data_IF_420093246652
#
_entry.id   IF_420093246652
#
_cell.length_a   1.000
_cell.length_b   1.000
_cell.length_c   1.000
_cell.angle_alpha   90.00
_cell.angle_beta   90.00
_cell.angle_gamma   90.00
#
_symmetry.space_group_name_H-M   'P 1'
#
loop_
_entity.id
_entity.type
_entity.pdbx_description
1 polymer ?
#
# COMPACT_ATOMS: atom_id res chain seq x y z
N UNK A 1 25.71 -9.46 -14.63
CA UNK A 1 26.12 -11.26 -14.22
C UNK A 1 25.92 -11.28 -12.66
N UNK A 2 24.92 -11.30 -11.67
CA UNK A 2 24.85 -11.15 -10.34
C UNK A 2 23.29 -11.07 -9.56
N UNK A 3 23.25 -12.24 -10.39
CA UNK A 3 21.60 -12.77 -10.04
C UNK A 3 21.48 -14.26 -9.46
N UNK A 4 21.52 -14.44 -8.22
CA UNK A 4 21.55 -15.55 -7.19
C UNK A 4 22.32 -15.15 -5.73
N UNK A 5 21.63 -14.79 -4.91
CA UNK A 5 21.82 -15.72 -3.98
C UNK A 5 20.87 -14.34 -2.37
N UNK A 6 19.47 -14.76 -2.83
CA UNK A 6 18.67 -14.43 -1.36
C UNK A 6 17.50 -15.40 -1.32
N UNK A 7 17.73 -16.78 -0.92
CA UNK A 7 17.38 -17.63 -0.78
C UNK A 7 17.06 -18.25 0.08
N UNK A 8 17.63 -18.02 1.60
CA UNK A 8 17.48 -18.59 2.57
C UNK A 8 17.68 -17.73 3.85
N UNK A 9 16.44 -17.14 4.45
CA UNK A 9 16.14 -16.56 5.92
C UNK A 9 14.84 -16.41 6.06
N UNK A 10 14.01 -16.97 5.63
CA UNK A 10 12.30 -17.51 6.04
C UNK A 10 11.32 -18.47 6.22
N UNK A 11 12.17 -19.21 7.52
CA UNK A 11 11.89 -20.08 8.03
C UNK A 11 11.75 -19.89 9.86
N UNK A 12 10.09 -19.14 10.01
CA UNK A 12 9.71 -19.08 11.56
C UNK A 12 9.41 -17.82 11.76
N UNK A 13 8.16 -17.91 10.95
CA UNK A 13 6.70 -17.36 11.55
C UNK A 13 5.80 -18.14 11.03
N UNK A 14 5.40 -19.30 11.84
CA UNK A 14 4.56 -20.60 11.92
C UNK A 14 3.01 -19.95 12.36
N UNK A 15 2.49 -19.42 11.40
CA UNK A 15 1.17 -19.22 11.35
C UNK A 15 0.16 -20.95 11.64
N UNK A 16 0.06 -21.51 12.75
CA UNK A 16 -0.77 -22.79 12.88
C UNK A 16 -2.10 -22.69 11.86
N UNK A 17 -2.06 -23.33 10.99
CA UNK A 17 -3.51 -23.77 10.45
C UNK A 17 -3.81 -23.46 8.70
N UNK A 18 -2.49 -23.26 8.33
CA UNK A 18 -2.79 -23.47 6.70
C UNK A 18 -2.89 -24.98 6.04
N UNK A 19 -4.04 -25.41 5.90
CA UNK A 19 -4.29 -26.84 5.05
C UNK A 19 -3.92 -26.31 3.88
N UNK A 20 -2.89 -27.19 3.10
CA UNK A 20 -2.38 -27.43 1.81
C UNK A 20 -3.73 -27.53 0.85
N UNK A 21 -4.15 -26.00 0.09
CA UNK A 21 -5.12 -25.97 -0.60
C UNK A 21 -4.48 -24.60 -1.94
N UNK A 22 -3.94 -24.92 -3.13
CA UNK A 22 -3.70 -24.15 -3.89
C UNK A 22 -4.20 -22.97 -3.50
N UNK A 23 -3.99 -21.65 -2.88
CA UNK A 23 -4.00 -20.34 -2.78
C UNK A 23 -4.75 -19.41 -4.09
N UNK A 24 -5.45 -19.55 -4.70
CA UNK A 24 -5.44 -18.88 -6.27
C UNK A 24 -5.58 -17.62 -5.55
N UNK A 25 -4.75 -16.74 -6.24
CA UNK A 25 -3.86 -15.43 -5.86
C UNK A 25 -5.17 -14.69 -6.83
N UNK A 26 -5.38 -13.40 -5.37
CA UNK A 26 -6.59 -12.76 -5.38
C UNK A 26 -5.76 -11.76 -6.64
N UNK A 27 -6.91 -11.83 -7.45
CA UNK A 27 -6.61 -10.59 -8.90
C UNK A 27 -6.72 -9.29 -8.34
N UNK A 28 -5.46 -8.58 -8.29
CA UNK A 28 -5.44 -6.67 -8.33
C UNK A 28 -6.29 -6.47 -9.86
N UNK A 29 -7.61 -5.79 -9.17
CA UNK A 29 -8.25 -4.81 -9.75
C UNK A 29 -7.82 -4.05 -10.81
N UNK A 30 -7.84 -3.20 -12.00
CA UNK A 30 -7.00 -2.29 -12.62
C UNK A 30 -8.36 -0.60 -12.24
N UNK A 31 -7.85 -0.13 -12.55
CA UNK A 31 -8.62 1.43 -12.95
C UNK A 31 -9.88 1.52 -13.63
N UNK A 32 -11.18 1.46 -13.55
CA UNK A 32 -11.91 1.79 -14.07
C UNK A 32 -13.16 0.52 -13.55
N UNK A 33 -12.50 -0.46 -12.84
CA UNK A 33 -13.00 -1.58 -11.68
C UNK A 33 -14.26 -0.52 -10.58
N UNK A 34 -15.16 -0.66 -10.07
CA UNK A 34 -16.07 -0.12 -9.47
C UNK A 34 -15.75 -0.23 -8.48
N UNK A 35 -15.19 -0.71 -7.76
CA UNK A 35 -15.05 -1.13 -6.51
C UNK A 35 -13.44 -0.12 -6.02
N UNK A 36 -12.69 0.06 -6.96
CA UNK A 36 -11.94 1.69 -6.70
C UNK A 36 -12.53 2.78 -6.68
N UNK A 37 -13.80 2.84 -7.13
CA UNK A 37 -14.52 4.08 -7.07
C UNK A 37 -15.49 4.26 -5.74
N UNK A 38 -15.78 3.02 -5.44
CA UNK A 38 -16.69 3.29 -3.84
C UNK A 38 -16.02 3.18 -2.39
N UNK A 39 -16.44 4.15 -1.78
CA UNK A 39 -15.90 4.52 -0.40
C UNK A 39 -15.82 2.85 0.48
N UNK A 40 -15.02 2.62 1.01
CA UNK A 40 -14.76 1.13 1.46
C UNK A 40 -15.73 1.12 2.81
N UNK A 41 -16.20 0.16 3.22
CA UNK A 41 -17.08 0.00 4.56
C UNK A 41 -16.03 -0.49 5.50
N UNK A 42 -16.37 0.38 6.87
CA UNK A 42 -15.90 -0.03 8.08
C UNK A 42 -15.97 -1.23 8.41
N UNK A 43 -14.30 -1.91 9.18
CA UNK A 43 -14.25 -3.43 9.75
C UNK A 43 -15.19 -3.16 11.25
N UNK A 44 -16.22 -4.25 11.57
CA UNK A 44 -17.14 -4.04 12.94
C UNK A 44 -15.81 -4.70 13.35
N UNK A 45 -15.84 -5.62 13.10
CA UNK A 45 -14.84 -6.64 14.45
C UNK A 45 -13.45 -6.72 13.59
N UNK A 46 -12.54 -6.08 13.78
CA UNK A 46 -11.24 -6.36 13.18
C UNK A 46 -10.44 -8.15 13.69
N UNK A 47 -10.91 -8.07 15.01
CA UNK A 47 -10.51 -9.95 15.43
C UNK A 47 -11.35 -10.76 14.44
N UNK A 48 -12.64 -10.89 13.41
CA UNK A 48 -13.04 -11.58 12.96
C UNK A 48 -12.10 -12.37 11.97
N UNK A 49 -12.04 -13.91 12.12
CA UNK A 49 -11.86 -14.61 11.14
C UNK A 49 -11.60 -14.03 9.34
N UNK A 50 -12.72 -13.39 9.10
CA UNK A 50 -12.60 -13.49 7.62
C UNK A 50 -11.72 -11.92 7.72
N UNK A 51 -11.39 -11.22 8.15
CA UNK A 51 -10.40 -10.60 8.13
C UNK A 51 -8.94 -10.78 8.38
N UNK A 52 -8.47 -11.97 9.41
CA UNK A 52 -7.74 -12.57 8.94
C UNK A 52 -7.34 -13.17 7.76
N UNK A 53 -8.42 -13.88 7.23
CA UNK A 53 -8.18 -14.60 6.02
C UNK A 53 -7.80 -13.37 4.62
N UNK A 54 -9.04 -12.21 4.57
CA UNK A 54 -8.68 -10.91 3.95
C UNK A 54 -7.18 -10.77 3.97
N UNK A 55 -6.57 -10.47 4.85
CA UNK A 55 -5.07 -10.13 5.14
C UNK A 55 -4.30 -10.51 4.51
N UNK A 56 -4.01 -11.81 4.37
CA UNK A 56 -3.55 -13.32 3.99
C UNK A 56 -3.73 -13.20 2.47
N UNK A 57 -4.99 -12.84 2.00
CA UNK A 57 -5.07 -12.37 0.53
C UNK A 57 -4.16 -11.35 -0.11
N UNK A 58 -4.49 -10.70 0.31
CA UNK A 58 -4.07 -9.41 0.67
C UNK A 58 -2.20 -9.25 0.41
N UNK A 59 -2.08 -10.42 1.21
CA UNK A 59 -0.69 -9.83 1.40
C UNK A 59 0.44 -11.14 0.14
N UNK A 60 -0.72 -12.13 0.11
CA UNK A 60 -0.23 -12.78 -1.06
C UNK A 60 -0.51 -12.11 -2.54
N UNK A 61 -1.23 -11.30 -2.81
CA UNK A 61 -1.51 -10.57 -4.16
C UNK A 61 -0.21 -9.38 -4.14
N UNK A 62 0.13 -8.88 -2.62
CA UNK A 62 0.83 -7.97 -2.86
C UNK A 62 2.06 -8.25 -3.61
N UNK A 63 2.69 -9.35 -2.69
CA UNK A 63 3.97 -10.25 -2.46
C UNK A 63 4.04 -10.51 -4.21
N UNK A 64 3.34 -11.12 -4.81
CA UNK A 64 2.95 -11.51 -6.11
C UNK A 64 3.12 -10.65 -6.83
N UNK A 65 2.77 -9.50 -6.78
CA UNK A 65 2.77 -8.33 -7.35
C UNK A 65 3.94 -6.85 -7.36
N UNK A 66 5.01 -7.25 -6.35
CA UNK A 66 6.01 -6.95 -5.61
C UNK A 66 5.92 -5.28 -5.17
N UNK A 67 4.66 -5.40 -4.33
CA UNK A 67 4.18 -4.06 -4.08
C UNK A 67 4.64 -4.14 -2.80
N UNK A 68 4.52 -2.90 -2.73
CA UNK A 68 4.71 -1.87 -0.92
C UNK A 68 3.54 -1.38 -0.12
N UNK A 69 2.72 -1.71 -0.81
CA UNK A 69 1.35 -1.61 -0.23
C UNK A 69 -0.04 -2.15 -1.19
N UNK A 70 -0.85 -2.43 -0.64
CA UNK A 70 -1.92 -2.67 -0.99
C UNK A 70 -3.23 -2.73 -0.10
N UNK A 71 -4.46 -2.09 -0.58
CA UNK A 71 -5.68 -2.04 -0.16
C UNK A 71 -6.31 -2.72 -0.67
N UNK A 72 -7.68 -3.10 0.38
CA UNK A 72 -8.79 -3.89 0.16
C UNK A 72 -9.37 -4.19 -1.28
N UNK A 73 -9.99 -2.79 -1.11
CA UNK A 73 -10.45 -2.29 -2.82
C UNK A 73 -9.61 -2.28 -3.86
N UNK A 74 -8.65 -3.15 -4.11
CA UNK A 74 -7.28 -3.48 -5.19
C UNK A 74 -7.93 -5.05 -5.11
N UNK A 75 -8.19 -5.71 -4.62
CA UNK A 75 -8.58 -7.21 -4.49
C UNK A 75 -10.51 -7.42 -4.77
N UNK A 76 -11.38 -5.92 -5.31
CA UNK A 76 -12.30 -5.96 -4.97
C UNK A 76 -13.54 -6.15 -3.69
N UNK A 77 -12.53 -6.25 -2.91
CA UNK A 77 -13.39 -6.43 -1.18
C UNK A 77 -13.65 -4.96 -0.75
N UNK A 78 -14.57 -4.57 -0.18
CA UNK A 78 -15.11 -2.84 0.18
C UNK A 78 -15.03 -3.35 2.01
N UNK A 79 -13.79 -3.25 2.33
CA UNK A 79 -13.28 -3.44 3.61
C UNK A 79 -12.16 -2.33 4.09
N UNK A 80 -12.07 -1.30 5.24
CA UNK A 80 -11.87 -0.62 5.16
C UNK A 80 -10.04 -1.22 5.99
N UNK A 81 -9.70 -2.00 5.05
CA UNK A 81 -8.33 -2.51 5.57
C UNK A 81 -6.99 -2.27 4.72
N UNK A 82 -6.01 -1.74 5.26
CA UNK A 82 -4.98 -1.47 4.36
C UNK A 82 -3.40 -2.18 4.54
N UNK A 83 -2.69 -3.11 3.75
CA UNK A 83 -1.36 -3.40 4.49
C UNK A 83 0.01 -2.67 3.59
N UNK A 84 1.19 -2.42 4.07
CA UNK A 84 2.04 -1.59 3.37
C UNK A 84 3.41 -2.04 4.36
N UNK A 85 4.47 -2.40 3.79
CA UNK A 85 6.05 -1.94 4.08
C UNK A 85 6.59 -1.21 3.69
N UNK A 86 7.60 -0.41 4.00
CA UNK A 86 8.87 0.49 4.11
C UNK A 86 10.32 -0.25 3.45
N UNK A 87 10.52 -0.83 2.68
CA UNK A 87 11.77 -1.36 2.60
C UNK A 87 13.08 -0.23 2.79
N UNK A 88 13.83 -0.77 3.38
CA UNK A 88 15.26 -0.37 3.41
C UNK A 88 15.68 0.84 2.62
N UNK A 89 15.35 0.20 0.98
CA UNK A 89 15.94 1.12 0.03
C UNK A 89 15.33 2.25 -0.39
N UNK A 90 13.91 2.54 0.07
CA UNK A 90 12.89 3.65 -0.08
C UNK A 90 12.90 4.34 1.32
N UNK A 91 13.87 4.20 2.22
CA UNK A 91 13.66 5.40 3.30
C UNK A 91 15.27 6.17 3.10
N UNK A 92 14.87 7.61 3.29
CA UNK A 92 15.18 8.43 3.35
C UNK A 92 15.95 8.86 5.06
N UNK A 93 17.42 9.09 5.26
CA UNK A 93 17.76 9.18 6.63
C UNK A 93 17.19 10.25 7.14
N UNK A 94 16.30 10.33 8.48
CA UNK A 94 16.48 9.34 9.54
C UNK A 94 15.47 8.33 9.40
N UNK A 95 15.15 7.90 8.91
CA UNK A 95 13.90 7.25 8.89
C UNK A 95 13.93 5.60 9.23
N UNK A 96 13.88 4.95 10.01
CA UNK A 96 14.25 3.58 9.73
C UNK A 96 12.98 2.81 8.46
N UNK A 97 13.52 1.17 8.14
CA UNK A 97 12.81 0.79 7.63
C UNK A 97 11.43 -0.19 8.39
N UNK A 98 10.09 0.38 7.63
CA UNK A 98 8.86 -0.04 8.23
C UNK A 98 8.69 -1.88 8.22
N UNK A 99 8.30 -2.82 8.98
CA UNK A 99 8.39 -3.90 8.46
C UNK A 99 6.43 -3.89 8.33
N UNK A 100 6.23 -4.99 7.66
CA UNK A 100 4.12 -5.39 7.42
C UNK A 100 3.99 -4.82 8.64
N UNK A 101 3.16 -3.60 7.83
CA UNK A 101 1.70 -2.88 9.03
C UNK A 101 0.46 -3.30 8.29
N UNK A 102 -0.17 -3.90 9.09
CA UNK A 102 -1.83 -3.93 8.76
C UNK A 102 -2.82 -2.71 9.62
N UNK A 103 -3.37 -2.13 8.56
CA UNK A 103 -3.81 -1.07 9.41
C UNK A 103 -6.01 -1.10 8.97
N UNK A 104 -6.60 -1.17 9.98
CA UNK A 104 -7.81 -1.72 10.06
C UNK A 104 -8.47 -0.37 10.53
N UNK A 105 -9.09 0.69 9.61
CA UNK A 105 -9.94 1.57 10.01
C UNK A 105 -9.30 2.50 9.96
N UNK A 106 -7.78 3.10 9.64
CA UNK A 106 -7.29 3.85 9.10
C UNK A 106 -7.58 5.00 9.55
N UNK A 107 -7.00 6.21 9.80
CA UNK A 107 -7.56 7.62 9.69
C UNK A 107 -5.97 8.61 9.89
N UNK A 108 -5.91 9.43 9.42
CA UNK A 108 -5.08 10.34 9.04
C UNK A 108 -5.33 11.90 9.08
N UNK A 109 -4.22 12.12 9.88
CA UNK A 109 -3.63 13.20 10.24
C UNK A 109 -2.30 14.08 9.84
N UNK A 110 -3.07 15.19 8.89
CA UNK A 110 -1.99 15.54 8.78
C UNK A 110 -1.42 16.72 9.43
N UNK A 111 0.08 16.74 9.52
CA UNK A 111 0.87 17.68 10.73
C UNK A 111 1.64 18.59 9.89
N UNK A 112 1.08 19.75 10.13
CA UNK A 112 1.61 21.20 9.11
C UNK A 112 0.91 21.18 7.93
N UNK A 113 1.28 22.02 7.23
CA UNK A 113 0.40 22.16 5.80
C UNK A 113 2.00 21.63 4.78
N UNK A 114 2.91 21.33 4.75
CA UNK A 114 4.36 21.04 4.27
C UNK A 114 4.10 19.58 3.27
N UNK A 115 3.67 19.98 2.10
CA UNK A 115 3.85 19.00 1.30
C UNK A 115 4.92 18.81 0.23
N UNK A 116 5.39 17.34 -0.07
CA UNK A 116 6.19 17.28 -0.98
C UNK A 116 5.56 16.46 -2.24
N UNK A 117 6.20 17.04 -3.48
CA UNK A 117 5.70 16.00 -4.60
C UNK A 117 7.15 15.35 -4.75
N UNK A 118 6.10 13.95 -5.28
CA UNK A 118 6.82 12.87 -5.76
C UNK A 118 6.40 11.82 -6.83
N UNK A 119 6.93 11.22 -7.10
CA UNK A 119 6.85 9.57 -8.43
C UNK A 119 5.74 9.08 -7.38
N UNK A 120 4.54 8.22 -7.63
CA UNK A 120 4.20 7.48 -7.59
C UNK A 120 3.41 6.34 -8.86
N UNK A 121 3.36 5.03 -8.35
CA UNK A 121 3.13 4.12 -9.32
C UNK A 121 1.88 3.18 -8.36
N UNK A 122 1.41 2.63 -8.98
CA UNK A 122 -0.01 1.67 -8.35
C UNK A 122 -0.15 0.30 -8.91
N UNK A 123 -0.52 -0.69 -8.13
CA UNK A 123 -0.30 -2.04 -8.59
C UNK A 123 -1.77 -1.99 -9.64
N UNK A 124 -3.13 -1.34 -9.29
CA UNK A 124 -4.12 -1.34 -10.44
C UNK A 124 -4.12 -0.65 -11.36
N UNK A 125 -2.87 0.57 -11.38
CA UNK A 125 -2.21 1.00 -12.80
C UNK A 125 -1.08 0.96 -13.39
N UNK A 126 -0.74 -0.62 -13.82
CA UNK A 126 0.04 -1.41 -14.09
C UNK A 126 1.36 -0.55 -15.55
N UNK A 127 2.43 -0.48 -15.02
CA UNK A 127 3.64 0.49 -16.13
C UNK A 127 2.87 2.12 -16.06
N UNK A 128 2.41 2.73 -15.27
CA UNK A 128 1.80 4.04 -15.06
C UNK A 128 2.49 4.54 -13.81
N UNK A 129 2.44 5.51 -13.84
CA UNK A 129 3.12 6.72 -12.68
C UNK A 129 2.87 8.47 -12.79
N UNK A 130 3.10 9.21 -11.61
CA UNK A 130 3.54 10.46 -12.05
C UNK A 130 3.31 11.17 -11.13
N UNK A 131 3.62 12.76 -11.03
CA UNK A 131 4.18 13.47 -9.79
C UNK A 131 3.03 13.57 -8.71
N UNK A 132 2.75 13.25 -8.13
CA UNK A 132 1.87 13.37 -6.69
C UNK A 132 2.31 13.89 -5.66
N UNK A 133 1.79 15.62 -4.82
CA UNK A 133 1.88 16.30 -3.87
C UNK A 133 0.89 15.53 -2.64
N UNK A 134 2.09 15.50 -1.83
CA UNK A 134 1.73 14.89 -0.72
C UNK A 134 1.84 15.11 0.45
N UNK A 135 1.26 14.96 1.85
CA UNK A 135 1.64 16.09 3.34
C UNK A 135 3.27 14.88 3.28
N UNK A 136 4.23 15.91 4.19
CA UNK A 136 5.16 15.52 4.38
C UNK A 136 5.19 14.72 5.36
N UNK A 137 4.72 15.24 6.58
CA UNK A 137 4.33 14.45 7.83
C UNK A 137 3.25 14.02 8.50
N UNK A 138 2.21 13.28 8.98
CA UNK A 138 1.25 13.14 9.27
C UNK A 138 1.73 12.05 10.19
N UNK A 139 0.21 11.94 11.28
CA UNK A 139 -0.06 11.17 12.35
C UNK A 139 -0.95 9.67 11.53
N UNK A 140 -1.00 8.96 11.79
CA UNK A 140 -1.99 8.08 11.82
C UNK A 140 -2.35 7.10 12.59
N UNK A 141 -3.74 6.68 12.80
CA UNK A 141 -4.35 5.44 13.28
C UNK A 141 -5.08 4.49 13.17
N UNK A 142 -4.95 3.44 13.31
CA UNK A 142 -5.82 2.25 13.22
C UNK A 142 -5.71 1.40 14.13
N UNK A 143 -6.68 -0.10 13.83
CA UNK A 143 -6.53 -1.35 14.99
C UNK A 143 -5.81 -2.33 14.26
N UNK A 144 -4.97 -2.98 14.84
CA UNK A 144 -4.67 -4.26 14.04
C UNK A 144 -5.48 -5.60 14.46
N UNK A 145 -5.41 -6.54 13.23
CA UNK A 145 -5.39 -7.84 13.13
C UNK A 145 -6.20 -8.20 14.82
N UNK A 146 -5.29 -7.95 15.55
CA UNK A 146 -5.54 -8.67 17.41
C UNK A 146 -6.39 -7.68 18.06
N UNK A 147 -6.66 -6.46 17.93
CA UNK A 147 -7.52 -5.48 18.01
C UNK A 147 -6.74 -4.70 18.95
N UNK A 148 -5.31 -4.38 18.94
CA UNK A 148 -4.52 -3.53 19.11
C UNK A 148 -4.64 -2.07 18.47
N UNK A 149 -4.05 -1.40 19.15
CA UNK A 149 -4.20 0.45 18.47
C UNK A 149 -2.95 0.39 17.93
N UNK A 150 -2.80 1.07 16.78
CA UNK A 150 -1.64 1.42 16.36
C UNK A 150 -1.84 3.00 15.80
N UNK A 151 -0.70 4.16 16.88
CA UNK A 151 -0.76 5.33 16.45
C UNK A 151 0.92 5.80 16.21
N UNK A 152 1.00 6.48 15.03
CA UNK A 152 2.78 6.90 14.26
C UNK A 152 2.44 7.69 13.95
N UNK A 153 3.28 9.11 14.47
CA UNK A 153 3.97 10.31 13.73
C UNK A 153 4.80 9.49 12.78
N UNK A 154 4.68 9.85 11.11
CA UNK A 154 5.19 9.50 10.56
C UNK A 154 5.52 10.63 8.97
N UNK A 155 6.88 10.60 8.50
CA UNK A 155 7.00 11.46 7.41
C UNK A 155 7.81 10.91 6.07
N UNK A 156 8.39 11.42 5.27
CA UNK A 156 8.96 11.23 3.40
C UNK A 156 8.04 9.94 3.08
N UNK A 157 8.41 8.97 2.72
CA UNK A 157 8.11 8.08 1.89
C UNK A 157 6.70 6.97 2.52
N UNK A 158 7.33 7.09 3.92
CA UNK A 158 6.64 6.07 4.91
C UNK A 158 4.89 6.96 5.04
N UNK A 159 4.79 8.01 5.21
CA UNK A 159 3.88 8.78 4.63
C UNK A 159 3.07 9.12 3.59
N UNK A 160 4.01 9.18 2.55
CA UNK A 160 3.40 9.02 0.93
C UNK A 160 2.61 7.80 1.28
N UNK A 161 2.89 6.44 1.35
CA UNK A 161 3.03 5.14 0.95
C UNK A 161 1.36 4.70 2.11
N UNK A 162 0.99 5.22 3.17
CA UNK A 162 -0.16 5.48 4.19
C UNK A 162 -1.27 6.01 3.64
N UNK A 163 -0.65 7.47 3.08
CA UNK A 163 -1.50 8.52 1.86
C UNK A 163 -2.26 7.43 1.04
N UNK A 164 -1.01 6.79 0.07
CA UNK A 164 -1.89 5.98 -1.13
C UNK A 164 -2.50 5.05 -1.00
N UNK A 165 -2.48 4.48 -0.22
CA UNK A 165 -3.05 2.75 0.74
C UNK A 165 -4.55 3.73 1.30
N UNK A 166 -4.61 4.68 1.91
CA UNK A 166 -5.72 5.13 2.21
C UNK A 166 -6.62 5.71 1.18
N UNK A 167 -6.42 6.31 0.69
CA UNK A 167 -7.05 6.99 -0.71
C UNK A 167 -7.56 6.12 -0.95
N UNK A 168 -7.46 4.48 -1.54
CA UNK A 168 -7.78 3.23 -2.25
C UNK A 168 -9.11 3.41 -1.56
N UNK A 169 -9.30 3.79 0.10
CA UNK A 169 -10.20 3.47 0.90
C UNK A 169 -11.50 4.40 0.72
N UNK A 170 -10.78 5.54 0.41
CA UNK A 170 -12.03 6.60 -0.30
C UNK A 170 -12.57 6.77 -1.65
N UNK A 171 -11.67 5.54 -2.69
CA UNK A 171 -12.36 5.69 -3.91
C UNK A 171 -11.53 6.37 -4.62
N UNK A 172 -10.45 7.04 -4.39
CA UNK A 172 -9.18 7.93 -5.22
C UNK A 172 -7.97 7.17 -5.01
N UNK A 173 -7.83 7.31 -6.71
CA UNK A 173 -6.43 7.09 -7.06
C UNK A 173 -5.87 7.98 -7.85
N UNK A 174 -4.26 7.38 -7.18
CA UNK A 174 -2.98 8.45 -7.52
C UNK A 174 -3.42 9.99 -8.37
N UNK A 175 -3.56 9.18 -9.55
CA UNK A 175 -4.01 10.43 -10.46
C UNK A 175 -5.05 11.60 -10.34
N UNK A 176 -5.76 10.98 -9.34
CA UNK A 176 -7.12 12.02 -8.99
C UNK A 176 -6.30 12.96 -7.47
N UNK A 177 -5.12 12.84 -7.18
CA UNK A 177 -4.43 13.83 -6.49
C UNK A 177 -3.23 14.84 -7.49
N UNK A 178 -2.56 14.29 -9.00
CA UNK A 178 -2.09 14.91 -9.55
C UNK A 178 -2.68 16.06 -9.97
N UNK A 179 -1.51 17.03 -9.31
CA UNK A 179 -1.63 18.90 -9.95
C UNK A 179 -1.83 19.17 -11.64
N UNK A 180 -0.91 18.35 -12.24
CA UNK A 180 -0.07 18.42 -13.43
C UNK A 180 -0.34 17.02 -14.21
N UNK A 181 -0.78 16.86 -14.78
CA UNK A 181 -1.28 15.58 -15.84
C UNK A 181 -0.30 15.63 -17.02
N UNK A 182 0.37 16.79 -17.43
CA UNK A 182 1.78 16.76 -18.21
C UNK A 182 2.90 15.34 -17.66
N UNK A 183 2.99 15.59 -16.12
CA UNK A 183 3.82 14.61 -15.36
C UNK A 183 3.22 13.23 -15.56
N UNK A 184 2.02 12.59 -16.29
CA UNK A 184 1.45 10.99 -16.09
C UNK A 184 2.28 10.43 -17.30
N UNK A 185 2.41 9.63 -17.12
CA UNK A 185 2.74 8.61 -18.20
C UNK A 185 3.16 7.27 -17.72
N UNK A 186 3.82 6.33 -19.08
CA UNK A 186 3.78 5.06 -18.70
C UNK A 186 5.61 5.06 -17.85
N UNK A 187 5.85 4.27 -17.38
CA UNK A 187 7.27 4.63 -16.93
C UNK A 187 8.33 4.03 -17.87
N UNK A 188 8.71 3.29 -18.54
CA UNK A 188 9.18 2.84 -20.17
C UNK A 188 9.23 4.42 -20.83
N UNK A 189 8.06 4.87 -20.66
CA UNK A 189 8.22 6.18 -21.84
C UNK A 189 9.19 7.56 -21.00
N UNK A 190 8.90 7.47 -19.42
CA UNK A 190 9.59 8.81 -18.79
C UNK A 190 10.58 8.52 -18.60
N UNK A 191 11.09 7.40 -18.60
CA UNK A 191 12.77 6.95 -17.80
C UNK A 191 13.50 7.56 -19.38
N UNK A 192 13.19 7.72 -20.26
CA UNK A 192 13.57 7.92 -21.92
C UNK A 192 14.05 9.39 -21.90
N UNK A 193 13.22 9.86 -21.38
CA UNK A 193 12.99 11.59 -20.96
C UNK A 193 13.27 12.15 -19.64
N UNK A 194 13.01 10.82 -18.89
CA UNK A 194 13.67 11.81 -17.35
C UNK A 194 14.42 10.65 -16.95
N UNK A 195 15.80 10.54 -17.27
CA UNK A 195 16.80 9.60 -16.63
C UNK A 195 17.43 9.49 -15.68
N UNK A 196 16.77 10.66 -14.55
CA UNK A 196 17.15 10.46 -13.11
C UNK A 196 15.68 9.87 -12.15
N UNK A 197 14.72 9.20 -12.65
CA UNK A 197 13.79 8.94 -12.15
C UNK A 197 13.51 7.72 -11.16
#
# INVERSE_FOLDING_TARGET
>A
MLCCQFQEIWLELAVPGLHDGSMALCKIVRMGHPALRAVAKAVVDPTAPEIAALVADMLGAMRAAEGVGLAAPQIAVSKRVVIFEVPAARVTDPEPPVGLTILINPVLEPVGEAMETGLESCLSLPGMAGMVPRFLRLHYRGVTPEGGVIKREVSGFHARVVQHEVDHLDGILYPMRMRDLSTFGYVDEMEKTLPEL
#
